data_IF_302513982785
#
_entry.id   IF_302513982785
#
_cell.length_a   1.000
_cell.length_b   1.000
_cell.length_c   1.000
_cell.angle_alpha   90.00
_cell.angle_beta   90.00
_cell.angle_gamma   90.00
#
_symmetry.space_group_name_H-M   'P 1'
#
loop_
_entity.id
_entity.type
_entity.pdbx_description
1 polymer ?
#
# COMPACT_ATOMS: atom_id res chain seq x y z
N UNK A 1 7.68 9.42 -11.41
CA UNK A 1 9.00 9.15 -10.42
C UNK A 1 10.40 9.35 -11.19
N UNK A 2 11.49 9.39 -10.01
CA UNK A 2 12.41 9.56 -10.63
C UNK A 2 12.99 7.98 -11.05
N UNK A 3 13.85 7.98 -11.74
CA UNK A 3 14.49 6.48 -12.52
C UNK A 3 14.83 5.41 -11.37
N UNK A 4 15.69 6.38 -10.64
CA UNK A 4 16.77 5.69 -9.58
C UNK A 4 15.43 5.13 -8.29
N UNK A 5 14.51 5.86 -8.13
CA UNK A 5 13.31 5.01 -7.36
C UNK A 5 12.60 4.25 -8.10
N UNK A 6 12.73 3.81 -8.71
CA UNK A 6 11.48 2.88 -9.82
C UNK A 6 12.83 1.64 -10.10
N UNK A 7 14.06 1.67 -9.70
CA UNK A 7 15.39 1.08 -10.21
C UNK A 7 15.35 0.22 -8.22
N UNK A 8 15.45 0.80 -7.48
CA UNK A 8 15.60 0.72 -6.12
C UNK A 8 13.91 -0.30 -5.83
N UNK A 9 13.09 0.36 -5.78
CA UNK A 9 11.61 -0.28 -5.87
C UNK A 9 11.42 -1.49 -6.34
N UNK A 10 12.51 -1.58 -7.61
CA UNK A 10 12.03 -2.99 -8.19
C UNK A 10 12.78 -3.85 -7.25
N UNK A 11 14.27 -3.68 -6.87
CA UNK A 11 15.12 -4.59 -6.14
C UNK A 11 14.45 -4.72 -4.40
N UNK A 12 13.52 -4.10 -4.13
CA UNK A 12 12.63 -4.34 -3.17
C UNK A 12 11.79 -5.07 -3.37
N UNK A 13 11.25 -5.19 -4.37
CA UNK A 13 10.44 -6.75 -4.74
C UNK A 13 10.69 -7.87 -4.92
N UNK A 14 11.98 -7.37 -5.59
CA UNK A 14 12.84 -8.81 -5.38
C UNK A 14 13.40 -9.39 -4.38
N UNK A 15 13.85 -8.72 -3.82
CA UNK A 15 13.92 -9.09 -2.42
C UNK A 15 12.85 -9.56 -1.80
N UNK A 16 11.60 -8.91 -1.44
CA UNK A 16 10.51 -9.67 -0.30
C UNK A 16 10.32 -11.21 -1.41
N UNK A 17 10.56 -11.47 -2.55
CA UNK A 17 10.32 -12.50 -3.12
C UNK A 17 10.79 -13.68 -2.98
N UNK A 18 12.55 -12.92 -2.56
CA UNK A 18 13.66 -14.05 -2.65
C UNK A 18 13.20 -14.20 -1.10
N UNK A 19 12.49 -13.42 -0.28
CA UNK A 19 12.53 -13.30 1.69
C UNK A 19 11.78 -14.57 1.78
N UNK A 20 9.91 -14.31 0.97
CA UNK A 20 9.40 -15.51 0.85
C UNK A 20 9.51 -16.64 0.33
N UNK A 21 10.52 -16.84 -0.54
CA UNK A 21 11.18 -18.23 -1.59
C UNK A 21 12.00 -18.82 -0.53
N UNK A 22 13.02 -18.45 0.43
CA UNK A 22 14.42 -18.78 0.96
C UNK A 22 14.47 -18.58 2.53
N UNK A 23 13.69 -17.46 3.06
CA UNK A 23 14.42 -17.44 4.39
C UNK A 23 12.99 -18.40 5.44
N UNK A 24 13.75 -19.46 6.17
CA UNK A 24 13.09 -20.11 7.25
C UNK A 24 12.21 -19.46 8.00
N UNK A 25 12.31 -18.19 8.44
CA UNK A 25 11.39 -17.29 9.23
C UNK A 25 10.44 -16.87 8.92
N UNK A 26 10.25 -16.09 7.60
CA UNK A 26 8.78 -15.56 6.44
C UNK A 26 8.20 -16.89 6.38
N UNK A 27 8.81 -18.07 5.96
CA UNK A 27 7.85 -19.32 5.90
C UNK A 27 7.48 -19.37 6.83
N UNK A 28 7.70 -19.10 8.53
CA UNK A 28 7.13 -19.73 9.78
C UNK A 28 5.96 -18.62 9.64
N UNK A 29 6.18 -17.49 9.75
CA UNK A 29 5.43 -16.50 9.88
C UNK A 29 4.08 -16.37 9.34
N UNK A 30 2.58 -16.17 10.01
CA UNK A 30 1.83 -15.72 9.53
C UNK A 30 0.77 -14.37 9.29
N UNK A 31 0.17 -14.39 8.50
CA UNK A 31 -0.16 -13.17 7.90
C UNK A 31 -0.87 -12.27 9.23
N UNK A 32 -1.19 -12.61 10.17
CA UNK A 32 -1.75 -12.06 11.38
C UNK A 32 -0.89 -11.31 12.44
N UNK A 33 0.73 -12.14 12.21
CA UNK A 33 2.08 -11.85 12.97
C UNK A 33 2.59 -10.68 12.18
N UNK A 34 2.39 -10.98 10.70
CA UNK A 34 3.07 -9.31 9.86
C UNK A 34 2.02 -8.44 9.86
N UNK A 35 1.01 -8.32 10.36
CA UNK A 35 0.16 -7.32 10.68
C UNK A 35 0.37 -6.65 11.52
N UNK A 36 0.67 -7.28 12.48
CA UNK A 36 1.66 -6.18 13.73
C UNK A 36 2.21 -6.26 13.92
N UNK A 37 3.43 -6.40 13.37
CA UNK A 37 4.94 -5.98 13.29
C UNK A 37 4.88 -4.85 12.32
N UNK A 38 4.10 -4.81 11.20
CA UNK A 38 3.77 -3.39 10.27
C UNK A 38 2.75 -2.47 10.95
N UNK A 39 2.17 -2.54 11.96
CA UNK A 39 1.68 -1.74 12.94
C UNK A 39 2.80 -1.14 13.76
N UNK A 40 3.58 -1.78 14.29
CA UNK A 40 4.57 -1.21 15.03
C UNK A 40 5.36 -0.44 14.39
N UNK A 41 5.98 -0.38 12.94
CA UNK A 41 6.67 0.52 11.97
C UNK A 41 5.67 1.77 12.17
N UNK A 42 4.28 1.90 12.12
CA UNK A 42 3.94 3.21 12.33
C UNK A 42 4.10 3.66 13.21
N UNK A 43 4.29 3.28 14.24
CA UNK A 43 4.12 3.63 15.76
C UNK A 43 6.13 4.07 15.75
N UNK A 44 6.75 3.50 15.46
CA UNK A 44 7.89 3.67 15.02
C UNK A 44 8.04 5.67 14.37
N UNK A 45 7.20 5.53 12.90
CA UNK A 45 7.50 6.49 12.30
C UNK A 45 6.65 7.31 13.34
N UNK A 46 5.76 7.31 13.87
CA UNK A 46 4.65 8.27 14.96
C UNK A 46 5.72 9.30 15.97
N UNK A 47 7.00 8.01 16.62
CA UNK A 47 7.84 8.48 17.17
C UNK A 47 9.16 9.62 16.70
N UNK A 48 9.38 8.81 15.36
CA UNK A 48 10.39 9.66 14.47
C UNK A 48 10.15 11.33 14.47
N UNK A 49 8.20 11.38 13.76
CA UNK A 49 8.16 12.45 14.20
C UNK A 49 7.65 13.48 15.18
N UNK A 50 8.03 12.98 16.34
CA UNK A 50 7.62 13.28 17.24
C UNK A 50 9.37 13.71 17.91
N UNK A 51 10.07 13.18 17.81
CA UNK A 51 11.37 13.37 18.43
C UNK A 51 12.42 14.50 17.08
N UNK A 52 11.80 14.66 16.08
CA UNK A 52 12.13 15.45 14.82
C UNK A 52 13.69 14.75 14.09
N UNK A 53 13.23 13.16 14.23
CA UNK A 53 14.43 12.46 13.67
C UNK A 53 13.80 12.18 12.36
N UNK A 54 14.45 12.63 11.26
CA UNK A 54 14.69 12.40 10.26
C UNK A 54 15.34 11.56 9.62
N UNK A 55 16.21 10.76 10.01
CA UNK A 55 17.06 10.05 9.58
C UNK A 55 16.26 8.62 10.12
N UNK A 56 15.78 9.05 11.31
CA UNK A 56 15.14 7.43 11.86
C UNK A 56 13.39 7.49 10.91
N UNK A 57 13.21 8.57 10.79
CA UNK A 57 11.79 8.28 9.89
C UNK A 57 11.65 8.01 8.21
N UNK A 58 13.10 8.29 7.82
CA UNK A 58 13.54 7.61 6.63
C UNK A 58 13.56 6.31 7.08
N UNK A 59 14.17 5.77 7.96
CA UNK A 59 14.82 4.04 7.87
C UNK A 59 13.25 3.58 7.98
N UNK A 60 12.03 3.74 8.99
CA UNK A 60 10.68 3.33 9.47
C UNK A 60 9.73 3.56 8.41
N UNK A 61 9.93 4.21 7.38
CA UNK A 61 8.99 4.06 5.74
C UNK A 61 9.67 3.69 5.12
N UNK A 62 10.61 2.81 5.20
CA UNK A 62 11.26 1.84 3.88
C UNK A 62 10.54 0.24 4.32
N UNK A 63 11.18 0.39 5.88
CA UNK A 63 10.08 -0.94 6.65
C UNK A 63 8.83 -0.37 6.36
N UNK A 64 7.88 0.05 6.79
CA UNK A 64 6.45 -0.18 6.23
C UNK A 64 6.29 -0.51 5.31
N UNK A 65 6.74 0.26 4.11
CA UNK A 65 7.01 -0.07 2.75
C UNK A 65 7.21 -1.61 2.34
N UNK A 66 8.34 -2.35 2.71
CA UNK A 66 8.56 -3.06 3.22
C UNK A 66 7.63 -4.41 3.69
N UNK A 67 7.35 -4.16 4.86
CA UNK A 67 6.39 -5.04 5.57
C UNK A 67 5.10 -4.96 5.06
N UNK A 68 4.61 -4.28 4.16
CA UNK A 68 3.24 -3.65 3.16
C UNK A 68 3.43 -5.03 1.78
N UNK A 69 4.51 -5.14 1.24
CA UNK A 69 5.05 -5.80 0.44
C UNK A 69 4.77 -7.51 0.43
N UNK A 70 5.55 -7.57 2.15
CA UNK A 70 5.62 -9.11 2.70
C UNK A 70 4.25 -9.24 2.69
N UNK A 71 3.59 -8.72 3.56
CA UNK A 71 1.81 -9.32 3.79
C UNK A 71 1.36 -9.33 2.39
N UNK A 72 1.68 -8.74 1.56
CA UNK A 72 0.59 -9.29 0.38
C UNK A 72 1.46 -10.24 -0.57
N UNK A 73 2.86 -10.54 -0.25
CA UNK A 73 2.96 -12.06 -0.32
C UNK A 73 2.77 -13.24 0.08
N UNK A 74 3.07 -13.02 1.56
CA UNK A 74 1.86 -13.85 2.64
C UNK A 74 0.53 -14.13 2.49
N UNK A 75 -0.19 -13.26 2.17
CA UNK A 75 -1.37 -12.99 1.65
C UNK A 75 -1.52 -13.88 -0.03
N UNK A 76 -0.71 -13.58 -0.39
CA UNK A 76 -0.57 -14.95 -2.28
C UNK A 76 -0.28 -16.40 -1.67
N UNK A 77 0.54 -16.75 -0.76
CA UNK A 77 0.64 -17.48 -0.57
C UNK A 77 -0.24 -18.76 0.64
N UNK A 78 -1.10 -17.81 1.06
CA UNK A 78 -2.00 -18.46 2.56
C UNK A 78 -3.34 -18.44 1.90
N UNK A 79 -3.94 -17.67 1.32
CA UNK A 79 -5.18 -17.27 0.47
C UNK A 79 -5.16 -16.89 -0.45
N UNK A 80 -4.56 -17.54 -1.29
CA UNK A 80 -4.43 -17.24 -2.85
C UNK A 80 -5.19 -15.92 -3.25
N UNK A 81 -4.62 -14.82 -2.89
CA UNK A 81 -4.67 -13.82 -3.05
C UNK A 81 -4.00 -13.19 -4.66
N UNK A 82 -3.87 -12.72 -5.43
CA UNK A 82 -3.10 -11.49 -6.31
C UNK A 82 -2.86 -10.44 -6.47
N UNK A 83 -1.89 -10.67 -6.41
CA UNK A 83 -0.89 -9.09 -6.18
C UNK A 83 -1.19 -7.94 -7.81
N UNK A 84 -1.68 -8.40 -8.53
CA UNK A 84 -1.81 -7.68 -9.67
C UNK A 84 -3.38 -7.82 -9.17
N UNK A 85 -4.12 -8.58 -8.72
CA UNK A 85 -5.79 -8.13 -8.87
C UNK A 85 -5.79 -7.35 -7.29
N UNK A 86 -5.02 -7.23 -6.83
CA UNK A 86 -4.97 -6.55 -5.05
C UNK A 86 -4.50 -4.67 -5.64
N UNK A 87 -3.49 -4.62 -6.78
CA UNK A 87 -2.93 -3.21 -7.35
C UNK A 87 -3.70 -2.96 -7.90
N UNK A 88 -4.74 -3.76 -9.45
CA UNK A 88 -5.81 -3.25 -10.45
C UNK A 88 -7.00 -3.06 -9.35
N UNK A 89 -7.36 -3.43 -8.74
CA UNK A 89 -8.81 -3.13 -7.55
C UNK A 89 -8.19 -1.79 -7.12
N UNK A 90 -6.87 -1.34 -6.50
CA UNK A 90 -7.19 -0.10 -5.80
C UNK A 90 -6.73 0.71 -6.75
N UNK A 91 -5.95 0.64 -7.95
CA UNK A 91 -6.03 1.72 -8.94
C UNK A 91 -7.20 1.92 -9.99
N UNK A 92 -7.84 1.03 -10.18
CA UNK A 92 -9.42 1.42 -10.46
C UNK A 92 -10.21 2.01 -9.69
N UNK A 93 -10.25 1.90 -7.95
CA UNK A 93 -11.18 2.09 -7.04
C UNK A 93 -10.65 3.99 -6.92
N UNK A 94 -9.31 4.03 -6.94
CA UNK A 94 -8.60 5.71 -7.13
C UNK A 94 -9.12 6.92 -8.25
N UNK A 95 -8.44 5.77 -9.12
CA UNK A 95 -9.52 6.43 -10.42
C UNK A 95 -10.37 6.66 -10.36
N UNK A 96 -11.86 6.00 -10.34
CA UNK A 96 -13.31 6.25 -10.00
C UNK A 96 -13.36 7.17 -9.02
N UNK A 97 -12.65 7.25 -7.98
CA UNK A 97 -13.35 8.32 -6.76
C UNK A 97 -12.63 9.75 -6.97
N UNK A 98 -11.61 9.94 -7.74
CA UNK A 98 -10.78 10.88 -8.14
C UNK A 98 -10.56 11.24 -9.36
N UNK A 99 -11.42 10.98 -10.01
CA UNK A 99 -11.24 11.10 -11.54
C UNK A 99 -10.77 12.79 -12.26
N UNK A 100 -10.70 13.22 -11.24
CA UNK A 100 -9.93 14.77 -11.59
C UNK A 100 -8.24 14.72 -11.12
N UNK A 101 -7.77 13.65 -10.86
CA UNK A 101 -6.16 13.68 -10.93
C UNK A 101 -5.89 13.06 -12.81
N UNK A 102 -6.40 13.02 -13.35
CA UNK A 102 -6.57 13.07 -15.15
C UNK A 102 -7.10 13.83 -16.19
N UNK A 103 -7.69 14.87 -15.42
CA UNK A 103 -8.20 16.27 -16.01
C UNK A 103 -7.05 17.06 -16.08
N UNK A 104 -7.36 17.94 -17.19
CA UNK A 104 -6.50 18.96 -17.34
C UNK A 104 -6.38 20.37 -16.61
N UNK A 105 -7.28 20.77 -16.32
CA UNK A 105 -7.90 21.72 -15.05
C UNK A 105 -7.89 21.29 -13.72
N UNK A 106 -7.30 22.21 -12.77
CA UNK A 106 -7.67 22.13 -11.60
C UNK A 106 -9.15 22.26 -10.61
N UNK A 107 -9.12 21.76 -9.55
CA UNK A 107 -10.96 21.49 -8.86
C UNK A 107 -10.18 22.24 -7.64
N UNK A 108 -11.60 23.24 -7.01
CA UNK A 108 -11.74 23.15 -5.56
C UNK A 108 -11.63 22.26 -4.73
N UNK A 109 -11.27 22.41 -3.64
CA UNK A 109 -11.39 21.03 -2.77
C UNK A 109 -12.72 21.28 -2.61
N UNK A 110 -13.42 21.88 -2.37
CA UNK A 110 -15.16 21.50 -2.05
C UNK A 110 -15.31 20.93 -3.54
N UNK A 111 -15.41 21.19 -4.22
CA UNK A 111 -15.69 19.86 -5.44
C UNK A 111 -14.98 18.92 -5.67
N UNK A 112 -13.62 19.01 -5.45
CA UNK A 112 -13.18 17.04 -4.92
C UNK A 112 -13.91 16.36 -3.64
N UNK A 113 -14.59 17.09 -2.84
CA UNK A 113 -14.92 16.43 -1.98
C UNK A 113 -16.39 16.00 -2.51
N UNK A 114 -16.77 16.93 -2.75
CA UNK A 114 -18.52 16.53 -3.77
C UNK A 114 -18.25 15.36 -4.60
N UNK A 115 -17.40 15.13 -5.45
CA UNK A 115 -17.53 14.15 -6.33
C UNK A 115 -16.74 12.95 -5.98
N UNK A 116 -15.98 12.81 -5.09
CA UNK A 116 -15.44 11.40 -4.44
C UNK A 116 -16.77 11.05 -3.46
N UNK A 117 -17.47 11.74 -2.57
CA UNK A 117 -18.59 11.79 -2.21
C UNK A 117 -19.68 10.74 -3.10
N UNK A 118 -19.41 11.86 -3.99
CA UNK A 118 -20.78 11.15 -4.98
C UNK A 118 -20.04 9.66 -5.47
N UNK A 119 -19.47 9.60 -6.11
CA UNK A 119 -18.58 8.11 -6.83
C UNK A 119 -18.47 7.17 -5.80
N UNK A 120 -18.08 7.46 -4.62
CA UNK A 120 -17.93 6.76 -2.94
C UNK A 120 -19.38 5.71 -2.93
N UNK A 121 -20.42 6.63 -3.00
CA UNK A 121 -21.74 6.12 -2.48
C UNK A 121 -22.64 5.69 -3.85
N UNK A 122 -21.83 5.69 -5.03
CA UNK A 122 -23.02 4.94 -6.01
C UNK A 122 -21.66 3.23 -6.19
N UNK A 123 -20.89 3.42 -5.43
CA UNK A 123 -20.07 2.23 -5.54
C UNK A 123 -20.85 1.02 -4.38
N UNK A 124 -21.34 1.42 -3.76
CA UNK A 124 -21.71 1.04 -2.39
C UNK A 124 -23.29 0.21 -2.93
N UNK A 125 -23.71 0.86 -3.90
CA UNK A 125 -25.36 0.77 -4.06
C UNK A 125 -25.25 -0.22 -5.63
N UNK A 126 -23.84 -0.44 -6.26
CA UNK A 126 -23.57 -1.08 -7.18
C UNK A 126 -22.62 -2.63 -7.14
N UNK A 127 -22.79 -3.12 -5.55
CA UNK A 127 -22.15 -4.23 -5.52
C UNK A 127 -22.79 -5.17 -4.66
N UNK A 128 -24.22 -5.40 -4.82
CA UNK A 128 -25.49 -6.32 -4.56
C UNK A 128 -25.79 -7.17 -5.75
N UNK A 129 -25.37 -6.89 -7.15
CA UNK A 129 -25.54 -8.17 -8.16
C UNK A 129 -24.64 -8.00 -8.97
N UNK A 130 -24.05 -9.83 -8.37
CA UNK A 130 -22.46 -10.15 -9.36
C UNK A 130 -22.16 -11.18 -8.66
#
# INVERSE_FOLDING_TARGET
>A
MKKEFLKEFKKLCDIVQRNIEKCPWVKSINLNTMINEASSEIKEIEEALLSEDIDNLEEELGDLIYDAFLILKIAERDYNISSDKVIKRVVNKISNRKPWLFWKESISREEAAKIWLERKNAEKTGDNIG
#
